data_IF_780608943859
#
_entry.id   IF_780608943859
#
_cell.length_a   1.000
_cell.length_b   1.000
_cell.length_c   1.000
_cell.angle_alpha   90.00
_cell.angle_beta   90.00
_cell.angle_gamma   90.00
#
_symmetry.space_group_name_H-M   'P 1'
#
loop_
_entity.id
_entity.type
_entity.pdbx_description
1 polymer ?
#
# COMPACT_ATOMS: atom_id res chain seq x y z
N UNK A 1 3.16 -5.42 -37.35
CA UNK A 1 3.40 -4.38 -37.57
C UNK A 1 4.64 -3.77 -36.35
N UNK A 2 5.68 -3.10 -36.59
CA UNK A 2 6.48 -2.77 -35.57
C UNK A 2 6.89 -1.50 -34.78
N UNK A 3 7.10 -1.77 -33.55
CA UNK A 3 7.18 -0.45 -32.98
C UNK A 3 7.23 0.80 -33.45
N UNK A 4 8.53 0.63 -34.52
CA UNK A 4 8.80 2.05 -34.88
C UNK A 4 7.69 2.68 -36.17
N UNK A 5 7.30 1.55 -36.59
CA UNK A 5 5.77 1.85 -37.23
C UNK A 5 4.34 2.00 -37.15
N UNK A 6 4.45 1.67 -35.58
CA UNK A 6 3.08 2.18 -34.88
C UNK A 6 3.24 3.23 -34.73
N UNK A 7 4.10 3.86 -33.64
CA UNK A 7 4.26 5.03 -32.95
C UNK A 7 4.48 6.04 -34.04
N UNK A 8 5.12 6.12 -35.08
CA UNK A 8 5.04 6.86 -36.84
C UNK A 8 3.65 7.09 -36.58
N UNK A 9 3.44 5.97 -37.52
CA UNK A 9 1.50 6.20 -37.45
C UNK A 9 0.57 7.20 -36.36
N UNK A 10 0.95 6.58 -35.13
CA UNK A 10 0.06 7.27 -34.28
C UNK A 10 0.79 8.57 -34.21
N UNK A 11 1.98 9.33 -34.36
CA UNK A 11 2.57 10.28 -34.44
C UNK A 11 1.82 11.51 -35.75
N UNK A 12 1.79 10.49 -36.56
CA UNK A 12 0.99 11.48 -38.03
C UNK A 12 -0.34 11.41 -37.47
N UNK A 13 -0.92 10.49 -36.91
CA UNK A 13 -2.51 10.95 -36.91
C UNK A 13 -3.20 11.89 -36.23
N UNK A 14 -1.82 11.71 -34.80
CA UNK A 14 -2.20 12.67 -33.79
C UNK A 14 -1.42 13.93 -33.72
N UNK A 15 -0.54 14.44 -34.84
CA UNK A 15 0.35 15.67 -35.18
C UNK A 15 -0.66 16.61 -35.68
N UNK A 16 -0.93 17.77 -35.38
CA UNK A 16 -1.61 18.64 -35.53
C UNK A 16 -3.69 18.48 -34.96
N UNK A 17 -3.87 17.22 -34.17
CA UNK A 17 -4.49 17.34 -33.18
C UNK A 17 -4.18 17.81 -31.83
N UNK A 18 -3.21 17.26 -31.61
CA UNK A 18 -2.43 17.88 -29.97
C UNK A 18 -1.29 18.88 -30.30
N UNK A 19 -1.03 19.58 -29.39
CA UNK A 19 -0.09 20.01 -28.81
C UNK A 19 0.97 19.10 -28.77
N UNK A 20 2.30 19.63 -29.61
CA UNK A 20 3.51 19.15 -29.47
C UNK A 20 3.60 18.13 -28.26
N UNK A 21 3.46 19.04 -26.98
CA UNK A 21 3.66 18.65 -25.64
C UNK A 21 3.10 17.30 -25.13
N UNK A 22 2.34 17.46 -25.21
CA UNK A 22 0.82 16.24 -25.45
C UNK A 22 0.86 15.01 -26.15
N UNK A 23 2.10 15.56 -27.54
CA UNK A 23 2.31 15.00 -28.46
C UNK A 23 3.17 13.72 -28.19
N UNK A 24 4.18 14.32 -27.64
CA UNK A 24 5.43 14.02 -26.88
C UNK A 24 5.30 12.80 -25.52
N UNK A 25 4.27 13.36 -24.81
CA UNK A 25 3.87 12.25 -23.65
C UNK A 25 2.84 11.19 -24.21
N UNK A 26 2.25 11.28 -25.28
CA UNK A 26 1.53 10.11 -25.45
C UNK A 26 2.51 9.17 -26.59
N UNK A 27 3.56 9.63 -27.08
CA UNK A 27 4.37 8.86 -27.89
C UNK A 27 4.92 7.89 -26.58
N UNK A 28 5.55 8.96 -25.45
CA UNK A 28 6.59 8.02 -24.40
C UNK A 28 5.56 7.05 -23.80
N UNK A 29 4.84 7.30 -23.72
CA UNK A 29 3.08 6.51 -22.83
C UNK A 29 3.69 4.85 -23.53
N UNK A 30 3.29 5.07 -25.18
CA UNK A 30 3.11 4.10 -25.92
C UNK A 30 4.86 3.44 -26.05
N UNK A 31 5.67 4.68 -26.35
CA UNK A 31 7.40 3.74 -26.29
C UNK A 31 7.62 3.00 -25.44
N UNK A 32 7.04 3.32 -24.00
CA UNK A 32 7.49 2.57 -22.55
C UNK A 32 6.74 0.77 -22.52
N UNK A 33 5.72 1.59 -23.23
CA UNK A 33 4.57 -0.10 -23.32
C UNK A 33 5.40 -0.82 -24.38
N UNK A 34 5.87 -0.92 -25.57
CA UNK A 34 6.55 -1.82 -26.02
C UNK A 34 8.10 -1.66 -25.71
N UNK A 35 8.74 -1.25 -24.83
CA UNK A 35 9.98 -1.41 -24.26
C UNK A 35 9.63 -2.54 -22.64
N UNK A 36 8.91 -2.43 -21.95
CA UNK A 36 8.26 -3.01 -20.95
C UNK A 36 7.64 -4.30 -21.32
N UNK A 37 7.70 -5.03 -22.60
CA UNK A 37 6.78 -5.98 -22.95
C UNK A 37 7.84 -6.99 -23.42
N UNK A 38 7.40 -8.69 -22.69
CA UNK A 38 8.55 -9.79 -22.99
C UNK A 38 7.74 -10.05 -24.61
N UNK A 39 6.55 -9.41 -25.03
CA UNK A 39 6.65 -10.29 -26.39
C UNK A 39 6.98 -9.24 -27.08
N UNK A 40 6.62 -10.28 -28.79
CA UNK A 40 7.19 -9.47 -29.81
C UNK A 40 6.28 -8.60 -30.02
N UNK A 41 6.94 -7.10 -30.57
CA UNK A 41 6.59 -5.54 -31.06
C UNK A 41 5.26 -6.07 -32.35
N UNK A 42 4.98 -7.07 -32.68
CA UNK A 42 4.50 -7.22 -33.96
C UNK A 42 2.99 -7.69 -32.68
N UNK A 43 3.25 -8.88 -32.14
CA UNK A 43 2.11 -9.21 -31.30
C UNK A 43 1.55 -8.27 -30.35
N UNK A 44 2.59 -7.14 -29.51
CA UNK A 44 1.87 -5.73 -28.95
C UNK A 44 0.99 -5.20 -29.89
N UNK A 45 1.26 -4.93 -31.00
CA UNK A 45 0.64 -3.70 -31.79
C UNK A 45 -0.70 -5.04 -32.25
N UNK A 46 -0.50 -6.19 -32.45
CA UNK A 46 -1.86 -6.65 -32.79
C UNK A 46 -3.06 -6.57 -31.14
N UNK A 47 -2.75 -6.60 -30.29
CA UNK A 47 -3.08 -6.39 -28.64
C UNK A 47 -3.48 -4.32 -28.24
N UNK A 48 -3.01 -3.59 -29.05
CA UNK A 48 -3.13 -2.77 -28.83
C UNK A 48 -4.21 -2.21 -30.16
N UNK A 49 -4.38 -3.24 -31.14
CA UNK A 49 -5.44 -2.37 -31.91
C UNK A 49 -4.78 -1.65 -33.22
N UNK A 50 -5.25 -0.96 -34.17
CA UNK A 50 -4.50 -0.22 -35.59
C UNK A 50 -4.20 1.30 -34.53
N UNK A 51 -3.05 1.61 -35.10
CA UNK A 51 -2.54 3.63 -34.88
C UNK A 51 -4.07 4.54 -34.59
N UNK A 52 -4.49 4.18 -35.71
CA UNK A 52 -5.63 5.09 -35.71
C UNK A 52 -7.23 5.16 -34.83
N UNK A 53 -7.50 3.48 -33.93
CA UNK A 53 -8.07 3.52 -33.48
C UNK A 53 -7.63 3.84 -31.73
N UNK A 54 -6.19 3.84 -31.38
CA UNK A 54 -5.43 4.42 -30.45
C UNK A 54 -5.80 5.91 -30.22
N UNK A 55 -5.71 6.48 -31.45
CA UNK A 55 -5.10 8.24 -31.71
C UNK A 55 -7.19 8.71 -31.93
N UNK A 56 -8.20 8.01 -31.91
CA UNK A 56 -9.04 8.40 -31.70
C UNK A 56 -9.90 8.38 -30.04
N UNK A 57 -9.12 7.27 -29.39
CA UNK A 57 -9.25 7.29 -28.33
C UNK A 57 -8.75 8.01 -27.30
N UNK A 58 -7.44 8.81 -27.56
CA UNK A 58 -6.97 9.37 -27.22
C UNK A 58 -7.24 11.12 -27.33
N UNK A 59 -8.10 11.68 -28.57
CA UNK A 59 -8.81 12.52 -28.93
C UNK A 59 -10.58 12.34 -28.33
N UNK A 60 -10.47 11.21 -27.91
CA UNK A 60 -11.93 10.92 -27.22
C UNK A 60 -12.00 11.53 -25.86
N UNK A 61 -11.09 11.10 -25.37
CA UNK A 61 -10.19 11.63 -23.98
C UNK A 61 -10.57 12.85 -23.52
N UNK A 62 -9.67 13.48 -24.65
CA UNK A 62 -10.19 15.14 -24.81
C UNK A 62 -11.25 16.04 -24.85
N UNK A 63 -11.97 15.42 -25.60
CA UNK A 63 -13.38 15.80 -26.17
C UNK A 63 -14.73 15.67 -24.90
N UNK A 64 -14.28 14.82 -23.77
CA UNK A 64 -15.22 15.70 -22.73
C UNK A 64 -15.11 16.54 -22.01
N UNK A 65 -16.05 17.69 -21.38
CA UNK A 65 -15.50 18.94 -21.15
C UNK A 65 -14.71 18.73 -20.05
N UNK A 66 -13.47 19.08 -20.17
CA UNK A 66 -12.77 19.37 -19.22
C UNK A 66 -12.64 21.14 -18.85
N UNK A 67 -13.26 21.45 -18.04
CA UNK A 67 -13.08 22.51 -17.35
C UNK A 67 -11.79 23.34 -17.24
N UNK A 68 -10.95 23.99 -17.87
CA UNK A 68 -9.79 24.30 -17.71
C UNK A 68 -9.57 25.42 -16.49
N UNK A 69 -9.01 25.14 -16.01
CA UNK A 69 -8.61 26.31 -14.83
C UNK A 69 -7.21 27.11 -14.72
N UNK A 70 -7.19 28.60 -15.32
CA UNK A 70 -5.94 29.36 -15.68
C UNK A 70 -4.84 29.74 -14.28
N UNK A 71 -3.60 29.75 -14.54
CA UNK A 71 -2.62 29.89 -13.46
C UNK A 71 -3.13 31.23 -12.49
N UNK A 72 -2.81 30.46 -11.25
CA UNK A 72 -2.97 31.37 -10.27
C UNK A 72 -2.51 32.48 -9.86
N UNK A 73 -2.78 33.82 -10.06
CA UNK A 73 -2.62 35.15 -9.09
C UNK A 73 -3.32 35.00 -7.64
N UNK A 74 -2.26 36.25 -6.89
CA UNK A 74 -2.22 35.95 -5.00
C UNK A 74 -3.76 36.72 -4.51
N UNK A 75 -4.22 36.20 -4.13
CA UNK A 75 -5.40 36.63 -3.27
C UNK A 75 -6.27 35.78 -2.33
N UNK A 76 -6.61 36.56 -1.39
CA UNK A 76 -6.98 35.95 0.43
C UNK A 76 -8.42 35.97 0.31
N UNK A 77 -9.31 34.47 0.61
CA UNK A 77 -9.84 34.26 1.52
C UNK A 77 -10.70 33.31 1.64
N UNK A 78 -10.40 32.61 2.68
CA UNK A 78 -10.79 30.77 3.32
C UNK A 78 -12.52 30.67 3.12
N UNK A 79 -12.15 29.71 2.58
CA UNK A 79 -13.78 28.67 2.95
C UNK A 79 -13.28 27.20 1.96
N UNK A 80 -13.88 26.11 3.07
CA UNK A 80 -13.08 24.97 2.44
C UNK A 80 -14.13 24.44 1.10
N UNK A 81 -13.30 23.26 0.22
CA UNK A 81 -13.68 22.65 -0.63
C UNK A 81 -12.42 21.90 -0.57
N UNK A 82 -13.11 19.99 -1.01
CA UNK A 82 -12.12 18.92 -1.18
C UNK A 82 -11.53 18.87 -1.98
N UNK A 83 -10.43 18.27 -2.33
CA UNK A 83 -9.09 17.90 -3.61
C UNK A 83 -9.10 16.52 -4.27
N UNK A 84 -8.87 16.27 -5.48
CA UNK A 84 -9.24 14.85 -6.04
C UNK A 84 -6.94 14.26 -5.77
N UNK A 85 -7.34 13.31 -4.95
CA UNK A 85 -5.94 12.32 -4.61
C UNK A 85 -6.10 11.45 -5.91
N UNK A 86 -5.54 11.23 -7.24
CA UNK A 86 -5.46 10.15 -7.81
C UNK A 86 -3.88 9.60 -8.53
N UNK A 87 -3.14 10.64 -8.24
CA UNK A 87 -1.74 10.98 -8.78
C UNK A 87 -0.44 11.08 -7.81
N UNK A 88 -1.25 11.41 -6.79
CA UNK A 88 -0.05 11.51 -5.31
C UNK A 88 0.09 10.62 -4.52
N UNK A 89 -0.82 9.57 -4.69
CA UNK A 89 -0.11 8.30 -3.65
C UNK A 89 0.63 7.62 -3.91
N UNK A 90 0.45 6.84 -5.31
CA UNK A 90 1.64 5.95 -5.11
C UNK A 90 3.33 6.89 -5.39
N UNK A 91 3.13 7.95 -6.04
CA UNK A 91 4.35 9.23 -5.30
C UNK A 91 5.37 9.53 -4.44
N UNK A 92 3.85 9.71 -3.25
CA UNK A 92 3.96 9.90 -2.16
C UNK A 92 4.03 9.07 -1.13
N UNK A 93 3.54 7.71 -1.59
CA UNK A 93 3.85 6.37 -0.93
C UNK A 93 5.28 6.42 -1.32
N UNK A 94 5.61 6.10 -2.52
CA UNK A 94 6.88 5.43 -2.82
C UNK A 94 8.37 6.39 -2.36
N UNK A 95 7.83 7.97 -2.16
CA UNK A 95 8.13 8.71 -1.37
C UNK A 95 8.44 8.66 -0.23
N UNK A 96 7.37 7.98 0.81
CA UNK A 96 6.97 7.67 2.13
C UNK A 96 8.25 6.49 2.19
N UNK A 97 8.14 5.17 1.27
CA UNK A 97 8.78 4.37 1.38
C UNK A 97 10.49 4.66 1.29
N UNK A 98 10.79 5.61 0.41
CA UNK A 98 12.05 6.01 0.04
C UNK A 98 12.21 6.50 1.68
N UNK A 99 11.81 7.56 2.24
CA UNK A 99 11.87 8.54 3.38
C UNK A 99 12.04 7.23 4.43
N UNK A 100 11.37 6.31 4.36
CA UNK A 100 11.35 5.40 5.71
C UNK A 100 12.58 4.15 5.56
N UNK A 101 12.82 3.99 4.57
CA UNK A 101 14.50 3.40 3.94
C UNK A 101 15.69 4.38 4.22
N UNK A 102 15.71 5.38 3.96
CA UNK A 102 16.67 6.55 3.70
C UNK A 102 16.64 7.28 5.32
N UNK A 103 15.60 7.69 6.27
CA UNK A 103 15.57 8.34 7.21
C UNK A 103 15.09 7.78 8.46
N UNK A 104 15.61 6.73 8.87
CA UNK A 104 15.20 6.39 10.09
C UNK A 104 15.76 7.17 11.25
N UNK A 105 15.21 8.45 12.01
CA UNK A 105 15.77 8.51 13.24
C UNK A 105 15.96 6.98 14.12
N UNK A 106 17.37 6.70 14.51
CA UNK A 106 17.58 6.10 15.20
C UNK A 106 16.77 6.15 16.51
N UNK A 107 16.07 5.21 17.43
CA UNK A 107 15.39 5.69 18.11
C UNK A 107 16.51 5.87 19.21
N UNK A 108 17.65 5.51 19.26
CA UNK A 108 18.72 6.13 20.42
C UNK A 108 19.27 7.63 20.41
N UNK A 109 18.95 8.25 19.27
CA UNK A 109 19.29 9.48 18.90
C UNK A 109 18.61 10.55 19.48
N UNK A 110 18.17 10.01 20.69
CA UNK A 110 17.41 11.18 21.57
C UNK A 110 18.23 12.57 21.88
N UNK A 111 18.33 13.61 21.07
CA UNK A 111 18.71 15.04 22.06
C UNK A 111 18.04 15.24 22.89
N UNK A 112 18.31 14.85 23.96
CA UNK A 112 17.33 15.74 24.73
C UNK A 112 17.40 16.96 25.25
N UNK A 113 16.39 17.67 25.21
CA UNK A 113 16.79 19.00 25.65
C UNK A 113 16.67 19.01 27.23
N UNK A 114 17.30 20.18 27.61
CA UNK A 114 17.28 19.93 29.42
C UNK A 114 15.69 19.90 29.82
N UNK A 115 15.33 19.33 30.79
CA UNK A 115 13.79 19.42 31.61
C UNK A 115 12.76 18.74 30.67
N UNK A 116 12.98 17.78 29.91
CA UNK A 116 12.10 16.61 29.74
C UNK A 116 12.20 15.31 29.84
N UNK A 117 12.07 14.38 30.89
CA UNK A 117 11.90 13.44 31.26
C UNK A 117 11.90 12.11 29.96
N UNK A 118 13.05 11.46 29.47
CA UNK A 118 12.13 10.93 28.67
C UNK A 118 11.23 9.42 29.23
N UNK A 119 10.52 9.68 28.42
CA UNK A 119 9.28 8.22 28.75
C UNK A 119 10.10 7.04 27.94
N UNK A 120 10.26 6.10 29.10
CA UNK A 120 11.23 4.88 28.87
C UNK A 120 10.70 4.54 27.76
N UNK A 121 11.42 4.74 26.83
CA UNK A 121 12.09 3.33 25.83
C UNK A 121 11.77 1.82 26.38
N UNK A 122 10.41 1.36 26.30
CA UNK A 122 10.67 -0.38 26.68
C UNK A 122 11.65 -0.95 25.20
N UNK A 123 12.85 -1.16 25.35
CA UNK A 123 13.23 -1.78 24.59
C UNK A 123 14.00 -3.02 25.24
N UNK A 124 13.41 -4.39 25.86
CA UNK A 124 13.71 -5.98 26.06
C UNK A 124 14.86 -6.07 25.51
N UNK A 125 16.32 -6.73 25.47
CA UNK A 125 17.16 -7.03 24.89
C UNK A 125 16.24 -8.20 24.80
N UNK A 126 15.51 -8.61 23.43
CA UNK A 126 15.06 -10.03 23.26
C UNK A 126 15.87 -10.93 22.63
N UNK A 127 15.92 -11.95 23.22
CA UNK A 127 16.72 -13.27 23.00
C UNK A 127 15.65 -14.27 22.43
N UNK A 128 15.44 -14.84 21.62
CA UNK A 128 14.52 -15.36 20.90
C UNK A 128 12.70 -15.21 21.10
N UNK A 129 12.06 -15.83 21.78
CA UNK A 129 10.30 -15.87 21.70
C UNK A 129 10.37 -14.79 22.81
N UNK A 130 9.55 -14.03 22.78
CA UNK A 130 9.37 -12.83 23.75
C UNK A 130 7.85 -12.72 24.13
N UNK A 131 7.40 -12.15 25.24
CA UNK A 131 5.45 -12.02 24.86
C UNK A 131 5.54 -11.49 26.37
N UNK A 132 4.46 -10.43 26.32
CA UNK A 132 4.08 -9.59 27.64
C UNK A 132 3.06 -8.82 27.20
N UNK A 133 3.00 -8.05 28.40
CA UNK A 133 1.64 -7.49 28.11
C UNK A 133 2.39 -5.74 28.14
N UNK A 134 1.81 -4.84 27.50
CA UNK A 134 2.04 -3.62 26.66
C UNK A 134 1.08 -2.74 27.37
N UNK A 135 1.67 -1.41 27.70
CA UNK A 135 1.05 -0.22 27.71
C UNK A 135 -0.14 0.04 26.40
N UNK A 136 -1.55 0.35 26.90
CA UNK A 136 -2.33 1.19 25.94
C UNK A 136 -1.60 2.32 24.96
N UNK A 137 -2.00 1.83 23.72
CA UNK A 137 -1.84 2.34 22.40
C UNK A 137 -2.99 3.00 21.36
N UNK A 138 -2.75 4.22 20.71
CA UNK A 138 -3.34 4.22 19.58
C UNK A 138 -3.22 4.11 17.85
N UNK A 139 -1.82 4.01 18.13
CA UNK A 139 -0.89 4.34 16.24
C UNK A 139 0.17 2.70 16.75
N UNK A 140 0.27 1.96 15.83
CA UNK A 140 0.76 0.95 15.86
C UNK A 140 1.60 0.73 13.90
N UNK A 141 2.73 0.59 14.34
CA UNK A 141 3.81 1.26 13.68
C UNK A 141 4.45 -0.41 13.36
N UNK A 142 4.75 -1.34 12.36
CA UNK A 142 5.27 -2.27 12.02
C UNK A 142 6.02 -2.10 10.80
N UNK A 143 7.42 -2.80 11.00
CA UNK A 143 8.68 -2.36 9.83
C UNK A 143 9.44 -3.73 9.85
N UNK A 144 8.96 -4.63 8.98
CA UNK A 144 9.58 -6.08 9.37
C UNK A 144 10.29 -6.49 7.40
N UNK A 145 11.17 -6.83 7.38
CA UNK A 145 12.26 -7.55 6.34
C UNK A 145 11.16 -9.01 6.08
N UNK A 146 10.94 -9.78 7.23
CA UNK A 146 10.04 -11.01 7.10
C UNK A 146 9.76 -11.65 8.56
N UNK A 147 8.78 -12.04 8.05
CA UNK A 147 7.86 -12.98 9.22
C UNK A 147 6.65 -12.31 8.91
N UNK A 148 4.86 -12.76 9.55
CA UNK A 148 3.79 -13.14 9.66
C UNK A 148 3.13 -11.89 10.33
N UNK A 149 2.10 -11.18 10.57
CA UNK A 149 1.88 -10.17 11.28
C UNK A 149 0.37 -10.86 11.62
N UNK A 150 0.01 -10.80 12.29
CA UNK A 150 -1.51 -10.76 13.45
C UNK A 150 -1.51 -10.10 14.43
N UNK A 151 -2.92 -9.49 13.81
CA UNK A 151 -3.61 -8.78 14.80
C UNK A 151 -5.17 -9.05 14.94
N UNK A 152 -4.86 -9.17 16.73
CA UNK A 152 -6.73 -9.78 16.92
C UNK A 152 -7.35 -8.89 18.17
N UNK A 153 -8.87 -9.01 18.73
CA UNK A 153 -8.93 -8.55 19.41
C UNK A 153 -8.70 -9.29 20.52
N UNK A 154 -8.73 -8.98 21.82
CA UNK A 154 -8.89 -10.28 23.31
C UNK A 154 -8.95 -9.11 24.51
N UNK A 155 -8.48 -9.66 25.25
CA UNK A 155 -9.39 -8.96 26.60
C UNK A 155 -7.74 -8.24 27.42
N UNK A 156 -7.01 -8.16 26.60
CA UNK A 156 -5.40 -7.20 27.43
C UNK A 156 -4.64 -6.60 26.53
N UNK A 157 -4.05 -5.75 26.80
CA UNK A 157 -3.15 -5.34 25.83
C UNK A 157 -1.36 -6.37 25.76
N UNK A 158 -1.64 -7.01 24.89
CA UNK A 158 -0.77 -7.93 25.02
C UNK A 158 0.60 -8.46 23.42
N UNK A 159 1.91 -8.17 23.05
CA UNK A 159 2.53 -8.24 22.12
C UNK A 159 3.50 -9.51 22.12
N UNK A 160 3.48 -10.54 21.37
CA UNK A 160 4.11 -11.60 21.56
C UNK A 160 5.06 -11.55 19.85
N UNK A 161 6.71 -12.03 19.88
CA UNK A 161 7.03 -11.82 19.12
C UNK A 161 7.97 -13.52 18.80
N UNK A 162 7.86 -13.76 17.83
CA UNK A 162 8.40 -15.18 18.02
C UNK A 162 9.26 -14.98 16.81
N UNK A 163 10.68 -15.67 16.96
CA UNK A 163 12.05 -15.66 16.62
C UNK A 163 12.49 -16.98 16.46
N UNK A 164 11.81 -17.45 15.86
CA UNK A 164 12.45 -19.41 15.33
C UNK A 164 13.10 -19.43 14.21
N UNK A 165 14.59 -20.33 14.23
CA UNK A 165 15.13 -20.98 13.07
C UNK A 165 15.83 -20.41 12.71
N UNK A 166 16.95 -19.59 13.25
CA UNK A 166 17.38 -19.35 12.69
C UNK A 166 19.32 -20.25 13.98
N UNK A 167 19.97 -20.69 13.06
CA UNK A 167 21.57 -21.21 13.46
C UNK A 167 21.85 -20.21 14.12
N UNK A 168 22.22 -20.25 15.85
CA UNK A 168 22.37 -19.48 16.68
C UNK A 168 23.97 -19.08 16.12
N UNK A 169 24.84 -20.11 15.49
CA UNK A 169 25.87 -19.61 15.03
C UNK A 169 25.96 -18.59 13.36
N UNK A 170 24.59 -17.54 13.25
CA UNK A 170 24.95 -16.81 12.27
C UNK A 170 24.29 -15.32 11.80
N UNK A 171 23.47 -14.88 12.86
CA UNK A 171 22.34 -14.18 12.48
C UNK A 171 21.90 -13.09 14.29
N UNK A 172 22.61 -12.45 14.22
CA UNK A 172 21.80 -11.33 15.49
C UNK A 172 21.40 -10.08 14.46
N UNK A 173 20.99 -10.17 13.36
CA UNK A 173 20.58 -8.97 12.82
C UNK A 173 18.72 -9.16 12.11
N UNK A 174 18.59 -10.66 12.19
CA UNK A 174 16.84 -10.56 12.08
C UNK A 174 16.40 -10.53 13.46
N UNK A 175 16.53 -10.11 14.71
CA UNK A 175 15.95 -10.05 15.87
C UNK A 175 14.83 -9.04 15.48
N UNK A 176 13.46 -9.30 15.83
CA UNK A 176 12.36 -8.42 16.03
C UNK A 176 13.06 -7.55 17.58
N UNK A 177 12.68 -6.73 17.77
CA UNK A 177 12.81 -5.18 18.21
C UNK A 177 11.34 -4.77 18.78
N UNK A 178 11.06 -3.85 19.81
CA UNK A 178 9.51 -2.97 20.09
C UNK A 178 10.48 -2.22 21.08
N UNK A 179 9.27 -0.87 21.03
CA UNK A 179 9.35 0.14 21.40
C UNK A 179 8.09 0.52 22.29
N UNK A 180 7.40 0.98 23.18
CA UNK A 180 6.49 2.23 22.99
C UNK A 180 6.97 3.21 23.80
N UNK A 181 6.62 4.31 22.59
CA UNK A 181 6.52 6.12 22.92
C UNK A 181 5.58 6.20 23.28
N UNK A 182 4.75 6.31 24.48
CA UNK A 182 3.46 7.25 24.38
C UNK A 182 2.64 6.22 24.39
N UNK A 183 1.77 6.99 23.00
CA UNK A 183 0.13 6.27 22.33
C UNK A 183 0.77 5.69 20.99
N UNK A 184 2.27 5.25 20.98
CA UNK A 184 2.99 4.77 19.66
C UNK A 184 3.43 3.35 20.09
N UNK A 185 3.05 2.14 19.41
CA UNK A 185 3.49 0.98 19.93
C UNK A 185 4.48 0.31 18.53
N UNK A 186 5.89 0.69 18.79
CA UNK A 186 6.65 0.29 17.35
C UNK A 186 7.25 -1.00 17.25
N UNK A 187 7.09 -2.08 16.25
CA UNK A 187 7.85 -3.16 16.02
C UNK A 187 8.85 -3.22 15.16
N UNK A 188 10.07 -3.66 14.88
CA UNK A 188 10.49 -3.78 13.79
C UNK A 188 11.82 -4.69 13.68
N UNK A 189 12.41 -5.08 12.41
CA UNK A 189 13.57 -5.77 12.49
C UNK A 189 14.84 -4.83 12.49
N UNK A 190 16.14 -5.33 13.06
CA UNK A 190 17.76 -5.07 13.16
C UNK A 190 18.12 -5.11 11.80
N UNK A 191 17.61 -5.99 10.27
CA UNK A 191 18.07 -5.92 9.29
C UNK A 191 17.26 -6.59 8.61
N UNK A 192 17.12 -5.60 7.26
CA UNK A 192 16.44 -6.37 5.79
C UNK A 192 16.99 -7.45 5.28
N UNK A 193 18.13 -8.25 5.87
CA UNK A 193 18.93 -8.80 4.46
C UNK A 193 18.79 -10.29 5.12
N UNK A 194 17.56 -11.12 4.11
CA UNK A 194 17.19 -12.30 4.35
C UNK A 194 18.39 -12.96 3.72
N UNK A 195 19.35 -13.47 4.79
CA UNK A 195 20.33 -14.59 4.86
C UNK A 195 19.57 -15.91 4.23
N UNK A 196 20.35 -16.22 3.26
CA UNK A 196 20.22 -17.56 2.45
C UNK A 196 20.41 -18.99 3.45
N UNK A 197 19.60 -19.34 4.45
CA UNK A 197 19.93 -19.92 4.65
C UNK A 197 19.17 -21.59 4.96
N UNK A 198 19.35 -22.80 5.14
CA UNK A 198 19.27 -24.12 4.86
C UNK A 198 17.22 -24.50 5.79
N UNK A 199 17.23 -23.57 6.67
CA UNK A 199 16.07 -23.71 7.49
C UNK A 199 15.09 -22.36 7.20
N UNK A 200 14.12 -22.40 6.48
CA UNK A 200 13.00 -21.13 7.02
C UNK A 200 12.50 -21.10 8.27
N UNK A 201 13.30 -19.78 8.75
CA UNK A 201 12.55 -19.05 9.73
C UNK A 201 11.05 -18.86 10.33
N UNK A 202 11.07 -19.47 11.46
CA UNK A 202 9.54 -18.95 12.08
C UNK A 202 9.39 -17.70 13.16
N UNK A 203 9.29 -16.71 11.71
CA UNK A 203 9.00 -15.19 12.89
C UNK A 203 7.33 -14.68 12.98
N UNK A 204 6.99 -14.24 13.82
CA UNK A 204 5.73 -14.06 14.05
C UNK A 204 5.84 -12.83 15.19
N UNK A 205 4.69 -12.00 14.59
CA UNK A 205 4.48 -10.80 15.41
C UNK A 205 2.63 -11.14 15.74
N UNK A 206 2.68 -11.19 17.09
CA UNK A 206 1.15 -11.39 17.57
C UNK A 206 0.88 -10.51 18.28
N UNK A 207 -0.30 -9.23 18.13
CA UNK A 207 -0.27 -8.01 19.07
C UNK A 207 -2.21 -8.64 19.38
N UNK A 208 -2.56 -8.50 20.13
CA UNK A 208 -3.72 -8.37 21.29
C UNK A 208 -4.51 -7.27 21.39
N UNK A 209 -5.37 -6.79 21.21
CA UNK A 209 -5.79 -5.60 21.53
C UNK A 209 -7.22 -5.76 22.22
N UNK A 210 -7.64 -4.76 23.66
CA UNK A 210 -8.43 -5.01 23.91
C UNK A 210 -9.74 -5.05 23.54
N UNK A 211 -11.00 -5.85 23.43
CA UNK A 211 -12.00 -5.58 22.20
C UNK A 211 -12.95 -4.30 22.55
N UNK A 212 -13.71 -3.68 22.19
CA UNK A 212 -13.90 -2.45 21.56
C UNK A 212 -13.23 -1.15 21.48
N UNK A 213 -11.89 -1.41 21.75
CA UNK A 213 -11.05 -0.29 21.52
C UNK A 213 -10.35 -0.11 20.18
N UNK A 214 -10.28 0.78 20.12
CA UNK A 214 -10.24 1.84 18.40
C UNK A 214 -8.72 2.11 18.15
N UNK A 215 -7.70 1.59 17.30
CA UNK A 215 -7.51 2.47 16.68
C UNK A 215 -7.69 3.75 15.94
N UNK A 216 -6.61 4.87 16.41
CA UNK A 216 -6.78 5.99 15.38
C UNK A 216 -5.41 5.75 13.86
N UNK A 217 -4.80 4.94 14.24
CA UNK A 217 -3.64 4.54 13.32
C UNK A 217 -3.05 3.20 12.94
N UNK A 218 -2.73 2.53 11.82
CA UNK A 218 -2.26 1.42 11.55
C UNK A 218 -0.89 1.36 10.67
N UNK A 219 -0.04 1.22 10.67
CA UNK A 219 1.22 0.83 9.95
C UNK A 219 2.15 0.52 9.56
N UNK A 220 1.84 -0.90 8.31
CA UNK A 220 2.47 -2.20 8.42
C UNK A 220 3.56 -2.00 7.25
N UNK A 221 4.53 -2.38 7.31
CA UNK A 221 5.39 -2.68 6.45
C UNK A 221 6.36 -3.75 6.35
N UNK A 222 5.78 -4.48 5.33
CA UNK A 222 6.87 -5.96 5.52
C UNK A 222 7.03 -6.42 3.91
N UNK A 223 8.33 -7.30 3.68
CA UNK A 223 8.90 -7.74 3.13
C UNK A 223 8.44 -8.75 2.92
N UNK A 224 8.41 -9.88 3.56
CA UNK A 224 8.22 -11.35 3.11
C UNK A 224 6.77 -11.99 4.06
N UNK A 225 5.85 -11.95 4.26
CA UNK A 225 4.96 -12.63 4.56
C UNK A 225 3.48 -12.39 4.90
N UNK A 226 3.09 -13.11 5.74
CA UNK A 226 1.25 -12.48 5.46
C UNK A 226 0.75 -11.78 6.54
N UNK A 227 -0.34 -11.04 6.53
CA UNK A 227 -0.85 -10.24 7.59
C UNK A 227 -2.69 -10.88 7.52
N UNK A 228 -2.90 -10.98 8.53
CA UNK A 228 -3.93 -11.77 9.53
C UNK A 228 -4.76 -10.47 11.09
N UNK A 229 -5.33 -9.40 10.22
CA UNK A 229 -6.02 -8.91 10.74
C UNK A 229 -7.81 -8.74 11.31
N UNK A 230 -7.87 -9.57 12.48
CA UNK A 230 -9.51 -9.34 12.54
C UNK A 230 -9.67 -9.11 13.95
N UNK A 231 -10.96 -8.40 13.85
CA UNK A 231 -11.77 -7.80 14.79
C UNK A 231 -11.27 -6.02 15.22
N UNK A 232 -9.89 -6.37 15.24
CA UNK A 232 -9.51 -4.76 16.12
C UNK A 232 -10.30 -3.69 14.98
N UNK A 233 -10.52 -2.56 15.46
CA UNK A 233 -11.40 -1.07 15.26
C UNK A 233 -9.80 -0.56 14.67
N UNK A 234 -10.20 0.23 13.14
CA UNK A 234 -8.90 1.20 12.99
C UNK A 234 -9.74 2.40 12.54
N UNK A 235 -10.04 3.64 13.19
CA UNK A 235 -11.53 4.61 13.28
C UNK A 235 -10.47 5.85 12.03
N UNK A 236 -9.48 5.98 12.49
CA UNK A 236 -8.53 6.77 11.35
C UNK A 236 -8.03 5.91 9.88
N UNK A 237 -6.47 5.61 10.23
CA UNK A 237 -6.03 4.95 8.90
C UNK A 237 -5.47 3.75 8.92
N UNK A 238 -6.02 2.91 8.64
CA UNK A 238 -4.67 1.40 8.62
C UNK A 238 -4.10 1.54 6.77
N UNK A 239 -2.88 0.68 6.91
CA UNK A 239 -1.94 1.33 5.71
C UNK A 239 -1.34 -0.01 5.82
N UNK A 240 -1.42 -0.89 4.60
CA UNK A 240 -0.36 -2.23 4.79
C UNK A 240 -0.03 -2.19 3.50
N UNK A 241 1.01 -2.59 3.68
CA UNK A 241 2.40 -2.45 2.38
C UNK A 241 3.15 -3.82 2.49
N UNK A 242 3.04 -5.15 1.68
CA UNK A 242 3.79 -6.22 1.46
C UNK A 242 4.39 -6.66 0.04
N UNK A 243 5.87 -6.88 -0.10
CA UNK A 243 6.45 -7.07 -1.12
C UNK A 243 5.26 -8.52 -1.30
N UNK A 244 6.15 -9.93 -0.60
CA UNK A 244 5.28 -10.67 -1.17
C UNK A 244 4.80 -11.18 0.31
N UNK A 245 3.62 -11.56 -0.07
CA UNK A 245 2.08 -12.62 1.04
C UNK A 245 1.29 -11.96 1.10
N UNK A 246 0.24 -12.86 1.31
CA UNK A 246 -1.46 -12.23 1.47
C UNK A 246 -1.56 -11.89 2.53
N UNK A 247 -2.65 -10.44 2.49
CA UNK A 247 -3.36 -9.75 3.74
C UNK A 247 -4.86 -9.80 3.97
N UNK A 248 -5.41 -10.72 5.14
CA UNK A 248 -6.56 -10.71 4.90
C UNK A 248 -7.32 -9.93 6.67
N UNK A 249 -7.74 -8.76 6.11
CA UNK A 249 -8.28 -7.71 6.62
C UNK A 249 -9.74 -7.73 6.97
N UNK A 250 -10.17 -8.27 8.20
CA UNK A 250 -11.58 -8.79 8.67
C UNK A 250 -12.01 -7.52 10.08
N UNK A 251 -12.49 -6.11 9.80
CA UNK A 251 -12.66 -5.22 11.19
C UNK A 251 -13.20 -4.20 10.37
N UNK A 252 -13.90 -2.95 11.89
CA UNK A 252 -14.33 -1.59 11.11
C UNK A 252 -13.21 -1.15 10.99
N UNK A 253 -13.06 0.01 9.78
CA UNK A 253 -12.24 0.75 9.43
C UNK A 253 -13.11 2.50 8.63
N UNK A 254 -12.39 2.90 9.54
CA UNK A 254 -12.42 4.38 8.95
C UNK A 254 -11.80 4.51 7.23
N UNK A 255 -10.50 4.17 7.16
CA UNK A 255 -9.89 4.33 5.77
C UNK A 255 -8.76 3.06 5.98
N UNK A 256 -8.52 2.89 4.96
CA UNK A 256 -7.84 1.62 4.31
C UNK A 256 -6.96 1.49 3.15
N UNK A 257 -6.02 1.64 2.94
CA UNK A 257 -5.16 1.52 2.15
C UNK A 257 -4.11 -0.23 2.11
N UNK A 258 -4.25 -1.18 1.16
CA UNK A 258 -4.24 -2.10 1.27
C UNK A 258 -3.07 -2.70 0.26
N UNK A 259 -2.14 -3.03 0.36
CA UNK A 259 -0.98 -3.01 -1.08
C UNK A 259 -0.06 -4.17 -1.05
N UNK A 260 -0.31 -5.36 -1.68
CA UNK A 260 0.43 -6.26 -2.00
C UNK A 260 1.74 -6.01 -3.12
N UNK A 261 3.04 -6.56 -3.85
CA UNK A 261 3.66 -6.96 -4.92
C UNK A 261 3.12 -8.36 -5.36
N UNK A 262 3.05 -9.43 -4.48
CA UNK A 262 2.73 -10.45 -4.97
C UNK A 262 2.05 -11.26 -3.69
N UNK A 263 0.59 -11.57 -3.97
CA UNK A 263 -0.38 -12.34 -3.09
C UNK A 263 -1.56 -11.26 -3.47
N UNK A 264 -2.39 -12.07 -2.58
CA UNK A 264 -3.88 -12.09 -2.86
C UNK A 264 -4.28 -11.10 -1.52
N UNK A 265 -5.40 -9.65 -2.23
CA UNK A 265 -5.67 -8.81 -0.96
C UNK A 265 -7.25 -9.21 -0.44
N UNK A 266 -7.97 -9.44 0.54
CA UNK A 266 -8.90 -9.62 1.45
C UNK A 266 -9.37 -8.62 2.27
N UNK A 267 -10.37 -7.63 1.86
CA UNK A 267 -10.68 -7.17 3.32
C UNK A 267 -12.52 -7.29 3.29
N UNK A 268 -13.02 -7.52 4.26
CA UNK A 268 -13.93 -7.63 5.11
C UNK A 268 -14.47 -6.26 5.98
N UNK A 269 -15.02 -5.24 5.42
CA UNK A 269 -15.35 -4.53 6.20
C UNK A 269 -16.54 -4.25 6.57
N UNK A 270 -16.79 -3.50 8.21
CA UNK A 270 -18.31 -3.74 9.04
C UNK A 270 -18.53 -2.81 8.20
N UNK A 271 -19.83 -2.12 7.84
CA UNK A 271 -20.60 -1.10 7.63
C UNK A 271 -21.22 -1.40 5.90
N UNK A 272 -22.05 -0.35 5.99
CA UNK A 272 -22.63 -0.19 4.48
C UNK A 272 -21.57 0.60 3.22
N UNK A 273 -22.03 -0.15 2.38
CA UNK A 273 -21.15 0.18 1.12
C UNK A 273 -21.10 1.70 0.54
N UNK A 274 -22.39 2.26 1.06
CA UNK A 274 -22.42 3.65 1.13
C UNK A 274 -21.92 4.48 1.97
N UNK A 275 -21.37 3.81 2.62
CA UNK A 275 -20.27 4.76 3.90
C UNK A 275 -19.36 4.58 3.00
N UNK A 276 -18.84 4.08 2.07
CA UNK A 276 -17.36 4.24 1.59
C UNK A 276 -17.09 4.42 0.01
N UNK A 277 -16.06 5.32 -0.22
CA UNK A 277 -15.63 5.09 -1.54
C UNK A 277 -14.47 4.40 -1.74
N UNK A 278 -14.72 3.61 -2.74
CA UNK A 278 -13.89 2.50 -2.75
C UNK A 278 -13.00 2.16 -4.08
N UNK A 279 -11.58 1.87 -4.48
CA UNK A 279 -10.96 1.83 -5.18
C UNK A 279 -10.14 0.02 -5.28
N UNK A 280 -10.37 -0.98 -6.31
CA UNK A 280 -9.90 -2.26 -6.35
C UNK A 280 -9.02 -2.41 -7.68
N UNK A 281 -7.72 -2.78 -7.66
CA UNK A 281 -6.62 -2.43 -8.80
C UNK A 281 -5.59 -4.08 -8.33
N UNK A 282 -5.56 -4.69 -9.21
CA UNK A 282 -4.72 -6.04 -9.88
C UNK A 282 -3.95 -5.83 -10.91
N UNK A 283 -2.66 -6.27 -11.31
CA UNK A 283 -2.19 -6.26 -12.45
C UNK A 283 -2.14 -7.88 -13.26
N UNK A 284 -2.54 -8.24 -12.24
CA UNK A 284 -2.78 -9.96 -12.53
C UNK A 284 -3.73 -10.86 -11.85
N UNK A 285 -4.62 -10.83 -11.82
CA UNK A 285 -5.93 -11.87 -10.93
C UNK A 285 -7.42 -11.03 -11.45
N UNK A 286 -7.90 -11.56 -10.23
CA UNK A 286 -9.50 -11.05 -10.08
C UNK A 286 -10.14 -10.45 -9.41
N UNK A 287 -10.87 -9.22 -9.95
CA UNK A 287 -10.98 -8.84 -8.89
C UNK A 287 -12.88 -8.96 -8.38
N UNK A 288 -13.12 -9.12 -6.82
CA UNK A 288 -14.33 -9.46 -6.32
C UNK A 288 -14.96 -8.28 -5.56
N UNK A 289 -16.04 -7.83 -5.21
CA UNK A 289 -16.69 -7.27 -4.83
C UNK A 289 -17.86 -8.25 -4.71
N UNK A 290 -18.49 -8.13 -3.15
CA UNK A 290 -19.61 -9.22 -2.31
C UNK A 290 -19.59 -10.43 -2.80
N UNK A 291 -18.63 -10.91 -2.74
CA UNK A 291 -18.04 -12.61 -3.80
C UNK A 291 -18.49 -11.88 -5.64
N UNK A 292 -18.83 -11.32 -5.67
CA UNK A 292 -19.01 -11.22 -7.34
C UNK A 292 -17.53 -10.76 -8.34
N UNK A 293 -17.42 -11.06 -9.64
CA UNK A 293 -16.38 -10.84 -10.24
C UNK A 293 -17.13 -9.54 -10.44
N UNK A 294 -16.51 -8.10 -9.73
CA UNK A 294 -16.69 -6.77 -10.15
C UNK A 294 -15.79 -6.18 -11.96
N UNK A 295 -14.97 -6.71 -12.29
CA UNK A 295 -14.37 -6.61 -13.65
C UNK A 295 -13.97 -7.81 -14.36
N UNK A 296 -14.88 -8.22 -14.85
CA UNK A 296 -14.07 -9.41 -15.46
C UNK A 296 -13.66 -9.06 -17.02
N UNK A 297 -12.83 -7.79 -17.29
CA UNK A 297 -12.17 -7.47 -18.77
C UNK A 297 -11.48 -6.09 -18.24
N UNK A 298 -11.44 -5.71 -16.59
CA UNK A 298 -10.69 -4.51 -16.50
C UNK A 298 -9.76 -4.43 -15.19
N UNK A 299 -8.38 -4.28 -15.02
CA UNK A 299 -7.22 -4.27 -13.58
C UNK A 299 -7.82 -3.51 -12.51
N UNK A 300 -8.91 -2.87 -12.97
CA UNK A 300 -9.44 -1.49 -11.66
C UNK A 300 -11.02 -1.73 -11.89
N UNK A 301 -11.47 -1.55 -10.33
CA UNK A 301 -12.96 -0.90 -10.16
C UNK A 301 -13.08 -0.21 -9.24
N UNK A 302 -13.65 0.77 -9.36
CA UNK A 302 -13.72 1.83 -8.67
C UNK A 302 -15.80 2.05 -8.43
N UNK A 303 -15.46 2.58 -7.10
CA UNK A 303 -17.33 2.91 -7.02
C UNK A 303 -17.29 3.44 -5.35
N UNK A 304 -18.45 3.52 -4.69
CA UNK A 304 -19.36 4.31 -3.57
C UNK A 304 -18.93 5.74 -3.41
N UNK A 305 -19.46 6.19 -2.82
CA UNK A 305 -19.79 7.91 -2.44
C UNK A 305 -19.61 8.25 -1.09
N UNK A 306 -19.05 7.50 -0.12
CA UNK A 306 -19.25 8.06 0.96
C UNK A 306 -17.90 8.44 1.56
N UNK A 307 -17.98 9.05 2.84
CA UNK A 307 -16.65 9.96 3.06
C UNK A 307 -15.73 9.27 3.53
N UNK A 308 -15.76 7.89 3.67
CA UNK A 308 -14.76 6.81 3.90
C UNK A 308 -14.08 6.15 2.95
N UNK A 309 -12.64 5.41 2.84
CA UNK A 309 -12.00 5.64 1.78
C UNK A 309 -11.04 4.20 1.97
N UNK A 310 -11.50 3.04 0.75
CA UNK A 310 -11.07 1.85 0.52
C UNK A 310 -10.09 2.10 -0.61
N UNK A 311 -8.63 1.67 -0.34
CA UNK A 311 -8.16 1.36 -1.51
C UNK A 311 -7.11 -0.09 -1.16
N UNK A 312 -7.48 -1.09 -2.08
CA UNK A 312 -6.83 -2.15 -2.24
C UNK A 312 -5.82 -2.70 -3.45
N UNK A 313 -4.92 -2.96 -3.75
CA UNK A 313 -3.95 -2.92 -4.61
C UNK A 313 -3.35 -4.70 -4.61
N UNK A 314 -3.11 -5.08 -6.14
CA UNK A 314 -2.23 -6.60 -5.36
C UNK A 314 -1.72 -6.23 -7.20
N UNK A 315 -0.27 -6.45 -7.00
CA UNK A 315 0.66 -6.56 -8.37
C UNK A 315 0.43 -7.84 -9.07
N UNK A 316 0.10 -9.07 -8.14
CA UNK A 316 -0.31 -10.41 -8.90
C UNK A 316 -0.73 -10.79 -7.98
N UNK A 317 -2.50 -11.24 -7.80
CA UNK A 317 -2.80 -12.37 -7.06
C UNK A 317 -4.88 -11.48 -7.40
N UNK A 318 -5.25 -11.73 -6.33
CA UNK A 318 -6.76 -11.60 -6.14
C UNK A 318 -6.71 -10.42 -5.77
N UNK A 319 -7.88 -9.48 -5.72
CA UNK A 319 -8.52 -8.25 -4.75
C UNK A 319 -9.80 -8.99 -4.21
N UNK A 320 -10.19 -9.09 -2.97
CA UNK A 320 -11.75 -8.89 -2.66
C UNK A 320 -12.34 -8.23 -1.93
N UNK A 321 -13.20 -7.51 -2.05
CA UNK A 321 -13.92 -6.53 -0.97
C UNK A 321 -15.23 -6.78 -0.77
N UNK A 322 -15.52 -7.20 0.72
CA UNK A 322 -16.59 -7.64 0.83
C UNK A 322 -17.46 -6.56 2.07
N UNK A 323 -18.66 -6.04 1.93
CA UNK A 323 -19.04 -5.45 3.11
C UNK A 323 -20.22 -5.78 4.16
N UNK A 324 -19.82 -6.23 5.28
CA UNK A 324 -20.62 -6.51 6.33
C UNK A 324 -21.61 -5.81 7.64
#
# INVERSE_FOLDING_TARGET
MNKAEFLKELHDILAGKLPPEELDDVLSYYEAYFADSEEDEETVAERLGSPASVAEQVLKDRNEPTAEVPAPQPGKQKNRAFLPIIVFCGAVVLALLLYFLLVRPDPSDSVLLPGQTADAVQTPDIQGDWEGEVDPFTKLDISIGLGNVQVEEGDQWHLRLINRGWDSRYDTTQKLKYSQNGDTLSVWSVSDNIASGESSPDVRILITVPKGTALEQADLGIGVGDVDWDGCTVSGKLSVESGVGDLDVSAPLGTADLSTGVGDVTLKVTGSQSDYAWQLSTGTGDIRLNGETAAPFTFTATGGNGDRSLSLTSGTGDVSLEFQ
#
